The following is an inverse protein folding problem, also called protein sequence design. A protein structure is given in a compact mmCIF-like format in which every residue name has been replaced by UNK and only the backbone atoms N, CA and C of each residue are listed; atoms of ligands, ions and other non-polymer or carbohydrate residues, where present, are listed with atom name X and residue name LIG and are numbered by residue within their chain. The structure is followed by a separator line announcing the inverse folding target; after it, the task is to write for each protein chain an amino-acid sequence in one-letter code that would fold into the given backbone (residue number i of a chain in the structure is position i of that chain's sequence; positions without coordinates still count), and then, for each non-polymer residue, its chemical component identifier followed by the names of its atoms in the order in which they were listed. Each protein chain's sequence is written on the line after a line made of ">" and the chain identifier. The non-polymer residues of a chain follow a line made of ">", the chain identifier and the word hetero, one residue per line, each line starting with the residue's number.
data_IF_284546636066
#
_entry.id   IF_284546636066
#
_cell.length_a   1.000
_cell.length_b   1.000
_cell.length_c   1.000
_cell.angle_alpha   90.00
_cell.angle_beta   90.00
_cell.angle_gamma   90.00
#
_symmetry.space_group_name_H-M   'P 1'
#
loop_
_entity.id
_entity.type
_entity.pdbx_description
1 polymer ?
#
# COMPACT_ATOMS: atom_id res chain seq x y z
N UNK A 1 19.47 -8.33 -3.85
CA UNK A 1 18.78 -8.92 -2.95
C UNK A 1 17.67 -8.59 -2.28
N UNK A 2 16.68 -9.96 -2.31
CA UNK A 2 15.38 -9.95 -2.83
C UNK A 2 15.06 -9.97 -1.18
N UNK A 3 14.22 -9.03 -0.53
CA UNK A 3 13.45 -8.99 0.37
C UNK A 3 12.04 -8.92 0.53
N UNK A 4 11.84 -10.04 1.23
CA UNK A 4 10.05 -10.54 1.30
C UNK A 4 9.57 -10.18 2.64
N UNK A 5 8.85 -9.16 2.74
CA UNK A 5 8.03 -8.89 3.98
C UNK A 5 6.46 -8.72 3.68
N UNK A 6 5.99 -8.40 4.95
CA UNK A 6 4.59 -8.28 4.45
C UNK A 6 4.51 -6.82 4.88
N UNK A 7 4.43 -6.04 4.46
CA UNK A 7 4.04 -4.46 4.63
C UNK A 7 3.08 -4.07 5.16
N UNK A 8 2.92 -3.53 6.10
CA UNK A 8 1.99 -2.38 6.70
C UNK A 8 2.05 -1.04 6.67
N UNK A 9 1.59 -0.04 6.33
CA UNK A 9 1.88 1.21 6.01
C UNK A 9 0.76 1.95 6.59
N UNK A 10 0.60 2.91 7.22
CA UNK A 10 0.18 3.81 8.02
C UNK A 10 0.43 5.28 7.39
N UNK A 11 -0.71 5.87 6.81
CA UNK A 11 -0.83 7.26 6.08
C UNK A 11 -1.65 8.01 7.25
N UNK A 12 -1.04 8.90 7.58
CA UNK A 12 -1.91 10.36 8.53
C UNK A 12 -1.98 11.46 7.52
N UNK A 13 -3.41 11.56 7.08
CA UNK A 13 -3.38 12.77 5.93
C UNK A 13 -4.86 13.77 6.57
N UNK A 14 -5.40 14.37 5.56
CA UNK A 14 -6.69 15.20 5.70
C UNK A 14 -7.92 14.00 5.56
N UNK A 15 -8.71 14.19 6.62
CA UNK A 15 -9.72 13.00 6.46
C UNK A 15 -10.48 13.21 4.90
N UNK A 16 -10.61 13.75 4.07
CA UNK A 16 -11.27 13.90 3.12
C UNK A 16 -10.54 13.02 2.65
N UNK A 17 -9.37 13.53 2.14
CA UNK A 17 -8.19 12.38 1.38
C UNK A 17 -8.03 10.98 1.69
N UNK A 18 -8.12 10.69 3.39
CA UNK A 18 -8.58 9.60 3.96
C UNK A 18 -9.40 8.69 3.17
N UNK A 19 -10.63 9.40 3.33
CA UNK A 19 -11.96 9.04 2.94
C UNK A 19 -12.21 8.40 1.44
N UNK A 20 -11.74 9.32 0.59
CA UNK A 20 -11.53 9.32 -0.91
C UNK A 20 -10.66 7.92 -0.95
N UNK A 21 -9.46 7.46 -0.36
CA UNK A 21 -8.62 6.77 -0.70
C UNK A 21 -9.10 5.38 -0.12
N UNK A 22 -10.47 5.20 0.72
CA UNK A 22 -10.85 4.54 1.50
C UNK A 22 -11.80 4.21 0.48
N UNK A 23 -12.72 5.03 -0.27
CA UNK A 23 -13.81 4.31 -1.28
C UNK A 23 -13.39 4.19 -2.31
N UNK A 24 -12.12 4.46 -2.67
CA UNK A 24 -11.02 3.94 -4.16
C UNK A 24 -10.74 2.67 -3.93
N UNK A 25 -9.72 1.89 -2.74
CA UNK A 25 -9.93 0.86 -2.47
C UNK A 25 -11.35 -0.56 -2.75
N UNK A 26 -12.17 0.45 -2.18
CA UNK A 26 -13.58 -0.45 -2.40
C UNK A 26 -14.02 -0.49 -3.51
N UNK A 27 -14.05 0.65 -4.05
CA UNK A 27 -14.68 0.74 -5.60
C UNK A 27 -13.74 -0.01 -6.86
N UNK A 28 -12.35 0.47 -6.77
CA UNK A 28 -11.58 -0.14 -7.61
C UNK A 28 -10.52 -1.68 -7.08
N UNK A 29 -11.08 -1.51 -6.09
CA UNK A 29 -10.45 -3.49 -5.73
C UNK A 29 -8.76 -2.92 -5.15
N UNK A 30 -8.10 -2.05 -5.16
CA UNK A 30 -6.82 -1.47 -4.50
C UNK A 30 -6.30 -0.02 -5.09
N UNK A 31 -4.93 -0.65 -3.99
CA UNK A 31 -4.26 0.75 -3.56
C UNK A 31 -2.84 0.88 -3.17
N UNK A 32 -2.09 1.60 -4.49
CA UNK A 32 -0.94 1.59 -4.89
C UNK A 32 0.03 2.46 -4.10
N UNK A 33 1.12 2.44 -3.21
CA UNK A 33 1.75 3.38 -2.75
C UNK A 33 3.47 3.33 -2.83
N UNK A 34 3.89 4.07 -4.16
CA UNK A 34 5.17 3.36 -4.31
C UNK A 34 5.53 1.96 -4.81
N UNK A 35 6.44 1.51 -4.53
CA UNK A 35 6.41 0.14 -4.55
C UNK A 35 5.53 -1.30 -3.57
N UNK A 36 4.53 -0.86 -3.49
CA UNK A 36 3.38 -1.22 -2.29
C UNK A 36 2.70 -1.17 -3.18
N UNK A 37 1.62 -2.49 -3.38
CA UNK A 37 0.37 -2.59 -3.59
C UNK A 37 -0.60 -3.67 -2.85
N UNK A 38 -1.67 -3.07 -2.67
CA UNK A 38 -2.26 -3.28 -1.46
C UNK A 38 -3.96 -3.49 -2.14
N UNK A 39 -4.19 -4.76 -2.65
CA UNK A 39 -5.59 -5.02 -3.62
C UNK A 39 -6.00 -6.53 -3.87
N UNK A 40 -6.76 -6.61 -5.11
CA UNK A 40 -7.34 -7.73 -5.35
C UNK A 40 -6.99 -7.82 -6.52
N UNK A 41 -7.08 -9.32 -6.95
CA UNK A 41 -7.16 -9.66 -8.97
C UNK A 41 -8.26 -8.93 -9.40
N UNK A 42 -9.83 -8.81 -8.16
CA UNK A 42 -11.35 -8.69 -8.16
C UNK A 42 -11.37 -7.65 -7.74
N UNK A 43 -12.86 -6.78 -8.31
CA UNK A 43 -12.89 -5.69 -7.54
C UNK A 43 -14.32 -6.38 -6.26
N UNK A 44 -13.68 -5.82 -4.61
CA UNK A 44 -14.48 -6.53 -3.55
C UNK A 44 -13.45 -6.23 -2.17
N UNK A 45 -13.85 -6.98 -1.20
CA UNK A 45 -13.20 -7.09 -0.16
C UNK A 45 -12.10 -7.83 0.03
N UNK A 46 -10.78 -6.98 0.14
CA UNK A 46 -9.52 -7.63 -0.51
C UNK A 46 -9.13 -8.81 0.54
N UNK A 47 -8.64 -10.30 0.07
CA UNK A 47 -8.21 -11.51 0.71
C UNK A 47 -6.89 -11.13 1.34
N UNK A 48 -6.11 -10.22 0.71
CA UNK A 48 -4.69 -10.24 0.66
C UNK A 48 -4.14 -8.72 1.09
N UNK A 49 -5.23 -8.28 1.58
CA UNK A 49 -5.09 -6.72 2.01
C UNK A 49 -6.07 -6.35 3.16
N UNK A 50 -6.24 -5.80 4.03
CA UNK A 50 -6.76 -5.42 4.88
C UNK A 50 -6.91 -3.38 4.92
N UNK A 51 -7.53 -2.63 4.79
CA UNK A 51 -7.50 -1.41 4.81
C UNK A 51 -8.35 -0.78 6.02
N UNK A 52 -8.14 -0.14 6.74
CA UNK A 52 -9.20 0.26 7.97
C UNK A 52 -8.41 1.97 7.80
N UNK A 53 -9.78 2.68 7.88
CA UNK A 53 -10.15 4.14 7.79
C UNK A 53 -9.89 4.34 9.48
N UNK A 54 -9.89 5.72 10.16
CA UNK A 54 -9.85 6.25 11.41
C UNK A 54 -9.77 7.87 11.59
N UNK A 55 -10.53 8.63 11.19
CA UNK A 55 -10.44 9.76 10.63
C UNK A 55 -9.20 10.11 9.63
N UNK A 56 -8.23 10.78 9.66
CA UNK A 56 -7.76 10.95 8.77
C UNK A 56 -6.58 10.41 8.83
N UNK A 57 -6.48 8.60 9.40
CA UNK A 57 -5.82 7.77 9.34
C UNK A 57 -5.99 6.73 8.75
N UNK A 58 -5.09 6.41 7.63
CA UNK A 58 -5.42 4.67 6.94
C UNK A 58 -4.39 4.12 7.32
N UNK A 59 -4.65 2.87 7.66
CA UNK A 59 -3.95 1.81 7.98
C UNK A 59 -4.05 0.53 7.03
N UNK A 60 -3.17 0.55 5.85
CA UNK A 60 -3.27 -1.01 5.36
C UNK A 60 -2.13 -1.65 5.44
N UNK A 61 -2.73 -3.21 5.80
CA UNK A 61 -1.75 -4.30 6.13
C UNK A 61 -1.81 -5.21 5.03
N UNK A 62 -1.03 -5.86 4.84
CA UNK A 62 -0.78 -7.00 3.90
C UNK A 62 -1.27 -8.43 4.80
N UNK A 63 -2.40 -8.61 4.58
CA UNK A 63 -2.94 -10.09 4.69
C UNK A 63 -2.30 -11.43 4.10
N UNK A 64 -1.81 -10.89 3.19
CA UNK A 64 -1.55 -12.26 1.79
C UNK A 64 -0.63 -13.62 2.37
N UNK A 65 -0.93 -14.71 2.17
CA UNK A 65 -0.09 -15.95 2.50
C UNK A 65 1.17 -15.68 2.05
N UNK A 66 1.40 -15.07 0.98
CA UNK A 66 2.72 -15.19 0.34
C UNK A 66 3.26 -13.67 0.60
N UNK A 67 4.51 -13.51 0.87
CA UNK A 67 5.45 -12.23 0.76
C UNK A 67 5.16 -11.14 -0.44
N UNK A 68 5.33 -9.88 -0.60
CA UNK A 68 5.26 -9.27 -1.60
C UNK A 68 7.09 -9.13 -1.12
N UNK A 69 6.78 -9.34 -2.87
CA UNK A 69 8.58 -9.48 -3.74
C UNK A 69 8.79 -7.61 -4.08
N UNK A 70 9.98 -7.29 -3.29
CA UNK A 70 10.06 -6.12 -3.28
C UNK A 70 11.25 -6.29 -4.04
N UNK A 71 11.44 -6.40 -5.45
CA UNK A 71 12.37 -6.20 -6.29
C UNK A 71 13.32 -4.27 -6.18
N UNK A 72 14.29 -4.53 -5.67
CA UNK A 72 14.77 -3.21 -5.35
C UNK A 72 16.23 -3.05 -6.31
N UNK A 73 16.00 -3.03 -7.94
CA UNK A 73 16.73 -2.16 -8.52
C UNK A 73 17.90 -1.15 -7.75
N UNK A 74 19.17 -2.06 -7.95
CA UNK A 74 19.96 -1.42 -6.99
C UNK A 74 20.23 0.22 -7.79
N UNK A 75 20.16 1.03 -6.91
CA UNK A 75 20.83 2.41 -7.34
C UNK A 75 20.28 3.52 -6.27
N UNK A 76 20.23 3.71 -5.02
CA UNK A 76 19.70 4.70 -3.95
C UNK A 76 21.25 5.72 -3.52
N UNK A 77 22.09 5.97 -4.84
CA UNK A 77 22.77 7.02 -4.91
C UNK A 77 22.34 8.02 -5.84
N UNK A 78 21.71 9.42 -5.22
CA UNK A 78 21.42 10.34 -5.64
C UNK A 78 22.46 11.03 -5.78
N UNK A 79 23.45 11.34 -7.03
CA UNK A 79 24.80 12.08 -7.16
C UNK A 79 24.31 13.61 -6.18
N UNK A 80 25.23 13.97 -5.73
CA UNK A 80 25.41 15.16 -5.13
C UNK A 80 25.28 16.39 -6.67
N UNK A 81 24.58 16.88 -6.92
CA UNK A 81 23.92 17.87 -7.81
C UNK A 81 25.45 18.66 -7.90
N UNK A 82 26.19 18.55 -9.01
CA UNK A 82 26.93 19.43 -9.24
C UNK A 82 26.21 21.08 -10.06
#
# INVERSE_FOLDING_TARGET
>A
MVVAYRPKVTLTTWESYSSYLYSAWRDEGGLDFGPLVFGTEESGESTSAKVEQNGATLTLTSTANWPVILGMTSSWTVPPNE
#
